data_IF_153627743965
#
_entry.id   IF_153627743965
#
_cell.length_a   1.000
_cell.length_b   1.000
_cell.length_c   1.000
_cell.angle_alpha   90.00
_cell.angle_beta   90.00
_cell.angle_gamma   90.00
#
_symmetry.space_group_name_H-M   'P 1'
#
loop_
_entity.id
_entity.type
_entity.pdbx_description
1 polymer ?
#
# COMPACT_ATOMS: atom_id res chain seq x y z
N UNK A 1 15.91 -10.00 -11.69
CA UNK A 1 17.53 -9.69 -12.19
C UNK A 1 18.31 -9.53 -11.22
N UNK A 2 18.28 -8.78 -10.12
CA UNK A 2 18.90 -8.19 -8.72
C UNK A 2 19.07 -9.23 -7.93
N UNK A 3 17.68 -9.94 -7.61
CA UNK A 3 17.50 -10.67 -6.48
C UNK A 3 18.35 -11.94 -7.20
N UNK A 4 18.05 -12.53 -8.34
CA UNK A 4 18.74 -13.49 -8.91
C UNK A 4 20.18 -13.56 -8.73
N UNK A 5 20.81 -12.65 -9.33
CA UNK A 5 22.37 -12.94 -9.43
C UNK A 5 22.91 -12.74 -7.97
N UNK A 6 22.52 -11.77 -6.93
CA UNK A 6 22.99 -12.17 -5.58
C UNK A 6 22.71 -13.43 -5.01
N UNK A 7 20.98 -14.23 -5.61
CA UNK A 7 21.09 -15.81 -4.76
C UNK A 7 22.10 -16.96 -5.40
N UNK A 8 22.10 -16.50 -6.30
CA UNK A 8 23.83 -17.04 -7.32
C UNK A 8 24.94 -17.13 -6.99
N UNK A 9 24.91 -15.69 -7.09
CA UNK A 9 26.35 -15.39 -6.21
C UNK A 9 26.55 -16.08 -4.58
N UNK A 10 25.10 -16.03 -3.88
CA UNK A 10 25.76 -17.15 -2.76
C UNK A 10 25.44 -18.56 -2.55
N UNK A 11 25.27 -18.77 -4.11
CA UNK A 11 24.92 -20.23 -4.25
C UNK A 11 24.05 -21.16 -4.21
N UNK A 12 22.68 -20.28 -4.57
CA UNK A 12 21.46 -20.76 -4.71
C UNK A 12 21.19 -20.97 -6.13
N UNK A 13 21.16 -21.70 -6.96
CA UNK A 13 20.88 -21.88 -8.36
C UNK A 13 19.71 -22.51 -8.85
N UNK A 14 19.16 -22.54 -9.32
CA UNK A 14 18.19 -22.45 -10.47
C UNK A 14 17.46 -23.88 -9.66
N UNK A 15 18.33 -25.01 -9.18
CA UNK A 15 17.97 -26.25 -8.62
C UNK A 15 17.07 -26.57 -7.51
N UNK A 16 18.02 -25.15 -7.08
CA UNK A 16 17.35 -24.40 -5.38
C UNK A 16 16.37 -23.76 -5.27
N UNK A 17 16.60 -22.93 -5.99
CA UNK A 17 15.55 -21.62 -6.29
C UNK A 17 14.86 -21.35 -7.03
N UNK A 18 13.51 -21.33 -7.11
CA UNK A 18 12.79 -20.29 -8.44
C UNK A 18 12.13 -19.32 -7.56
N UNK A 19 12.63 -17.68 -8.95
CA UNK A 19 11.83 -16.79 -8.39
C UNK A 19 10.93 -16.21 -9.66
N UNK A 20 10.03 -15.77 -9.47
CA UNK A 20 8.82 -15.21 -10.29
C UNK A 20 8.63 -14.27 -9.64
N UNK A 21 8.22 -13.40 -10.17
CA UNK A 21 7.42 -12.12 -10.38
C UNK A 21 6.40 -11.77 -10.84
N UNK A 22 5.23 -12.02 -10.13
CA UNK A 22 4.00 -12.32 -10.05
C UNK A 22 2.81 -11.94 -8.87
N UNK A 23 1.52 -11.55 -8.96
CA UNK A 23 0.86 -11.72 -7.56
C UNK A 23 0.67 -12.53 -6.93
N UNK A 24 1.00 -12.52 -5.23
CA UNK A 24 0.94 -13.91 -4.71
C UNK A 24 -0.58 -14.40 -4.52
N UNK A 25 -1.31 -13.80 -4.97
CA UNK A 25 -3.06 -14.53 -4.65
C UNK A 25 -3.49 -15.40 -6.26
N UNK A 26 -2.13 -15.59 -6.93
CA UNK A 26 -2.12 -16.60 -8.22
C UNK A 26 -1.32 -17.78 -7.44
N UNK A 27 -0.85 -17.87 -6.07
CA UNK A 27 -0.50 -19.13 -5.11
C UNK A 27 -0.69 -20.38 -5.71
N UNK A 28 -2.00 -20.23 -6.02
CA UNK A 28 -2.69 -21.90 -6.55
C UNK A 28 -2.43 -22.59 -8.19
N UNK A 29 -1.77 -21.64 -8.62
CA UNK A 29 -1.21 -21.69 -10.43
C UNK A 29 0.08 -22.47 -9.80
N UNK A 30 1.00 -21.60 -8.95
CA UNK A 30 2.23 -22.57 -8.73
C UNK A 30 2.27 -23.49 -8.07
N UNK A 31 1.06 -23.96 -6.79
CA UNK A 31 1.56 -24.76 -6.46
C UNK A 31 0.88 -26.17 -7.30
N UNK A 32 0.26 -26.09 -8.18
CA UNK A 32 -0.53 -26.97 -9.17
C UNK A 32 1.05 -27.39 -10.16
N UNK A 33 1.78 -26.55 -10.43
CA UNK A 33 3.43 -27.05 -10.96
C UNK A 33 4.09 -27.29 -10.10
N UNK A 34 4.19 -27.32 -8.80
CA UNK A 34 5.15 -26.99 -7.98
C UNK A 34 4.89 -29.10 -6.94
N UNK A 35 3.27 -29.45 -7.04
CA UNK A 35 3.17 -30.67 -6.49
C UNK A 35 2.73 -30.11 -5.19
N UNK A 36 1.99 -28.84 -4.78
CA UNK A 36 1.94 -28.41 -3.34
C UNK A 36 3.36 -27.92 -2.70
N UNK A 37 2.73 -27.17 -1.62
CA UNK A 37 3.61 -26.64 -0.71
C UNK A 37 3.74 -27.11 0.74
N UNK A 38 5.05 -27.57 0.95
CA UNK A 38 5.16 -28.52 2.74
C UNK A 38 5.20 -26.68 3.53
N UNK A 39 5.66 -25.92 3.25
CA UNK A 39 5.63 -24.77 3.58
C UNK A 39 5.38 -23.77 3.28
N UNK A 40 4.35 -22.63 3.21
CA UNK A 40 4.46 -21.24 2.73
C UNK A 40 4.37 -19.78 3.74
N UNK A 41 5.47 -18.87 3.36
CA UNK A 41 5.68 -17.89 4.28
C UNK A 41 5.27 -16.80 2.96
N UNK A 42 4.31 -15.59 3.98
CA UNK A 42 3.87 -14.39 3.07
C UNK A 42 4.51 -13.12 3.97
N UNK A 43 5.33 -12.81 3.69
CA UNK A 43 6.05 -11.38 4.34
C UNK A 43 5.08 -10.11 3.14
N UNK A 44 4.20 -9.82 3.80
CA UNK A 44 3.15 -8.83 2.94
C UNK A 44 3.46 -7.02 3.62
N UNK A 45 2.89 -6.23 2.44
CA UNK A 45 3.77 -4.95 2.64
C UNK A 45 4.29 -3.97 1.91
N UNK A 46 4.61 -3.22 2.25
CA UNK A 46 6.18 -2.18 1.38
C UNK A 46 7.27 -2.59 2.31
N UNK A 47 8.29 -2.86 1.42
CA UNK A 47 9.52 -2.55 1.69
C UNK A 47 10.48 -1.15 2.36
N UNK A 48 11.12 -1.11 3.03
CA UNK A 48 12.04 0.01 3.11
C UNK A 48 12.29 0.57 2.35
N UNK A 49 13.02 -0.24 1.03
CA UNK A 49 13.59 0.36 0.16
C UNK A 49 12.68 1.19 -0.86
N UNK A 50 11.33 0.29 -0.73
CA UNK A 50 9.95 1.38 -1.79
C UNK A 50 9.70 2.83 -0.94
N UNK A 51 9.63 2.46 0.38
CA UNK A 51 9.58 3.67 1.28
C UNK A 51 10.43 5.26 1.15
N UNK A 52 11.84 4.30 1.03
CA UNK A 52 13.03 5.13 1.43
C UNK A 52 13.06 5.81 -0.59
N UNK A 53 12.35 5.38 -1.49
CA UNK A 53 12.35 5.87 -2.35
C UNK A 53 11.19 6.92 -3.25
N UNK A 54 12.00 8.21 -2.81
CA UNK A 54 10.37 9.46 -3.45
C UNK A 54 9.89 9.36 -4.01
N UNK A 55 10.34 8.86 -5.44
CA UNK A 55 9.62 8.68 -7.01
C UNK A 55 8.45 7.49 -6.49
N UNK A 56 8.39 7.17 -5.39
CA UNK A 56 7.16 5.85 -5.42
C UNK A 56 5.90 6.36 -4.29
N UNK A 57 6.52 7.64 -3.76
CA UNK A 57 5.27 8.45 -2.68
C UNK A 57 4.75 7.88 -1.67
N UNK A 58 5.53 6.70 -1.21
CA UNK A 58 4.92 6.12 0.30
C UNK A 58 5.29 7.07 1.33
N UNK A 59 6.64 7.78 1.21
CA UNK A 59 6.67 8.72 2.57
C UNK A 59 6.19 9.86 2.26
N UNK A 60 5.65 10.42 3.23
CA UNK A 60 5.43 11.71 3.31
C UNK A 60 6.44 12.87 4.35
N UNK A 61 7.61 12.46 4.46
CA UNK A 61 8.96 12.48 4.68
C UNK A 61 9.95 13.78 3.74
N UNK A 62 9.52 13.20 2.44
CA UNK A 62 10.51 13.86 1.21
C UNK A 62 9.25 14.14 0.05
N UNK A 63 9.41 14.97 -0.21
CA UNK A 63 8.20 15.58 -1.89
C UNK A 63 8.37 14.30 -2.83
N UNK A 64 7.76 14.28 -3.26
CA UNK A 64 7.62 13.25 -4.39
C UNK A 64 6.29 13.18 -5.37
N UNK A 65 5.81 12.35 -6.10
CA UNK A 65 4.65 12.26 -6.47
C UNK A 65 3.69 11.29 -5.98
N UNK A 66 2.98 11.78 -6.01
CA UNK A 66 1.37 11.14 -4.93
C UNK A 66 1.24 9.48 -5.67
N UNK A 67 1.90 8.38 -6.08
CA UNK A 67 1.59 7.19 -6.64
C UNK A 67 1.14 6.09 -6.12
N UNK A 68 2.05 6.03 -4.46
CA UNK A 68 1.14 4.43 -3.92
C UNK A 68 1.20 3.40 -4.47
N UNK A 69 1.54 3.18 -5.80
CA UNK A 69 1.10 1.65 -6.36
C UNK A 69 2.68 0.97 -6.39
N UNK A 70 2.09 -0.45 -6.02
CA UNK A 70 3.11 -1.37 -5.88
C UNK A 70 3.99 -1.57 -6.69
N UNK A 71 2.94 -2.10 -8.07
CA UNK A 71 3.45 -1.57 -9.70
C UNK A 71 3.09 -0.75 -10.90
N UNK A 72 3.93 0.11 -10.61
CA UNK A 72 3.60 1.51 -11.32
C UNK A 72 3.28 1.19 -12.95
N UNK A 73 3.20 0.12 -13.67
CA UNK A 73 3.12 0.12 -15.00
C UNK A 73 1.09 -0.34 -15.00
N UNK A 74 0.78 -0.25 -13.83
CA UNK A 74 -0.69 -0.95 -13.35
C UNK A 74 -1.11 0.27 -12.89
N UNK A 75 -2.55 -0.19 -13.09
CA UNK A 75 -3.76 0.98 -12.46
C UNK A 75 -3.36 2.16 -11.87
N UNK A 76 -4.23 2.64 -11.26
CA UNK A 76 -4.63 4.45 -11.05
C UNK A 76 -3.55 4.73 -9.91
N UNK A 77 -2.63 6.19 -10.11
CA UNK A 77 -2.24 6.52 -8.60
C UNK A 77 -2.91 6.94 -7.77
N UNK A 78 -2.36 7.74 -6.59
CA UNK A 78 -3.11 7.54 -5.35
C UNK A 78 -4.07 9.05 -5.74
N UNK A 79 -3.18 9.73 -6.50
CA UNK A 79 -3.17 11.50 -7.11
C UNK A 79 -4.29 11.35 -8.02
N UNK A 80 -4.46 9.98 -8.95
CA UNK A 80 -5.85 10.28 -9.86
C UNK A 80 -6.70 9.35 -9.10
N UNK A 81 -6.51 9.04 -8.08
CA UNK A 81 -7.56 8.09 -7.49
C UNK A 81 -8.54 9.17 -6.62
N UNK A 82 -7.81 9.89 -5.66
CA UNK A 82 -8.00 11.67 -4.90
C UNK A 82 -8.86 12.43 -6.00
N UNK A 83 -8.72 12.47 -7.55
CA UNK A 83 -9.30 13.01 -8.34
C UNK A 83 -10.65 12.97 -8.45
N UNK A 84 -10.88 11.60 -8.57
CA UNK A 84 -12.06 11.10 -8.97
C UNK A 84 -13.12 10.48 -7.59
N UNK A 85 -12.42 10.15 -6.46
CA UNK A 85 -13.04 10.06 -5.69
C UNK A 85 -13.86 11.02 -4.83
N UNK A 86 -15.47 10.47 -4.26
CA UNK A 86 -16.37 11.28 -3.51
C UNK A 86 -16.17 11.80 -2.34
N UNK A 87 -16.39 12.60 -1.07
CA UNK A 87 -16.44 12.71 0.00
C UNK A 87 -16.55 11.61 0.66
N UNK A 88 -17.80 10.82 0.85
CA UNK A 88 -18.33 9.59 1.49
C UNK A 88 -17.38 8.67 1.36
N UNK A 89 -17.23 8.34 -0.37
CA UNK A 89 -16.20 7.91 -0.24
C UNK A 89 -15.02 7.10 0.42
N UNK A 90 -13.80 8.75 0.28
CA UNK A 90 -12.61 9.12 1.00
C UNK A 90 -12.88 8.52 2.80
N UNK A 91 -13.97 9.16 3.04
CA UNK A 91 -14.00 8.84 4.44
C UNK A 91 -14.21 7.40 4.97
N UNK A 92 -15.21 6.64 4.34
CA UNK A 92 -15.05 5.70 4.67
C UNK A 92 -14.16 4.74 4.23
N UNK A 93 -13.07 5.06 3.06
CA UNK A 93 -11.65 4.59 2.87
C UNK A 93 -10.81 4.83 4.03
N UNK A 94 -10.72 6.20 4.56
CA UNK A 94 -9.82 6.26 5.46
C UNK A 94 -10.04 5.70 6.99
N UNK A 95 -11.35 5.70 6.67
CA UNK A 95 -11.78 4.52 7.99
C UNK A 95 -11.84 2.78 8.46
N UNK A 96 -12.13 2.74 7.30
CA UNK A 96 -11.88 1.13 6.89
C UNK A 96 -10.66 0.54 6.88
N UNK A 97 -9.64 1.26 5.74
CA UNK A 97 -8.27 1.06 6.00
C UNK A 97 -7.41 1.21 6.99
N UNK A 98 -7.64 2.22 7.98
CA UNK A 98 -6.62 2.22 8.44
C UNK A 98 -7.00 3.44 9.97
N UNK A 99 -8.37 2.92 10.60
CA UNK A 99 -8.87 3.08 11.21
C UNK A 99 -8.60 5.31 11.84
N UNK A 100 -8.82 5.96 10.60
CA UNK A 100 -8.25 6.85 11.09
C UNK A 100 -9.81 8.11 11.41
N UNK A 101 -9.27 8.48 12.56
CA UNK A 101 -10.14 9.38 13.64
C UNK A 101 -11.01 10.91 13.00
N UNK A 102 -10.36 11.11 11.99
CA UNK A 102 -10.45 12.72 11.45
C UNK A 102 -11.01 12.46 10.12
N UNK A 103 -11.35 10.89 9.20
CA UNK A 103 -11.74 10.43 8.51
C UNK A 103 -12.54 11.58 7.75
N UNK A 104 -13.54 11.92 8.65
CA UNK A 104 -14.68 13.07 7.92
C UNK A 104 -14.06 14.35 7.76
N UNK A 105 -13.24 14.83 8.35
CA UNK A 105 -12.73 16.46 8.35
C UNK A 105 -11.46 16.39 7.43
N UNK A 106 -10.83 15.23 7.40
CA UNK A 106 -9.53 15.49 6.16
C UNK A 106 -10.35 14.62 4.80
N UNK A 107 -11.82 14.13 4.69
CA UNK A 107 -12.48 13.45 3.38
C UNK A 107 -13.17 15.06 3.08
N UNK A 108 -13.25 16.08 3.81
CA UNK A 108 -13.90 17.02 3.23
C UNK A 108 -12.76 18.24 3.51
N UNK A 109 -11.68 18.27 3.63
CA UNK A 109 -10.38 19.25 3.14
C UNK A 109 -10.06 19.08 1.82
N UNK A 110 -10.07 17.70 1.74
CA UNK A 110 -9.33 17.03 0.50
C UNK A 110 -10.19 16.93 -1.06
N UNK A 111 -11.56 16.81 -0.60
CA UNK A 111 -12.14 16.86 -1.40
C UNK A 111 -12.79 18.96 -1.68
N UNK A 112 -12.84 19.52 -0.64
CA UNK A 112 -13.24 21.00 -1.00
C UNK A 112 -11.73 21.37 -1.73
N UNK A 113 -10.36 21.11 -1.49
CA UNK A 113 -9.14 21.34 -2.14
C UNK A 113 -9.24 20.99 -3.68
N UNK A 114 -9.69 20.01 -4.20
CA UNK A 114 -10.15 19.49 -5.53
C UNK A 114 -11.02 20.37 -6.33
N UNK A 115 -12.22 20.69 -5.49
CA UNK A 115 -13.16 20.93 -5.93
C UNK A 115 -12.77 22.81 -6.36
N UNK A 116 -11.90 23.30 -5.61
CA UNK A 116 -10.82 24.75 -6.00
C UNK A 116 -10.37 24.36 -6.86
N UNK A 117 -10.42 23.37 -7.69
CA UNK A 117 -9.11 23.04 -8.78
C UNK A 117 -7.34 23.07 -8.16
N UNK A 118 -7.53 22.84 -7.17
CA UNK A 118 -6.29 22.34 -6.55
C UNK A 118 -5.28 20.86 -6.73
N UNK A 119 -4.48 20.30 -7.21
CA UNK A 119 -4.95 19.38 -7.86
C UNK A 119 -3.48 18.86 -6.80
N UNK A 120 -3.79 17.58 -6.02
CA UNK A 120 -3.33 16.71 -4.80
C UNK A 120 -1.92 16.18 -5.65
N UNK A 121 -1.03 16.37 -6.00
CA UNK A 121 -0.62 15.12 -7.37
C UNK A 121 0.73 14.88 -5.92
N UNK A 122 1.05 15.67 -5.09
CA UNK A 122 2.82 14.77 -4.23
C UNK A 122 2.26 14.61 -3.05
N UNK A 123 3.00 14.17 -2.66
CA UNK A 123 2.95 13.79 -0.70
C UNK A 123 3.03 15.20 -0.01
N UNK A 124 3.81 16.06 -0.55
CA UNK A 124 3.72 17.36 0.25
C UNK A 124 2.51 17.97 -0.20
N UNK A 125 1.92 17.88 -0.95
CA UNK A 125 0.54 18.67 -1.01
C UNK A 125 -0.69 18.09 0.29
N UNK A 126 -0.44 16.52 -0.05
CA UNK A 126 -1.46 15.79 1.17
C UNK A 126 -0.83 16.04 2.29
N UNK A 127 0.34 16.09 2.58
CA UNK A 127 0.37 16.16 3.95
C UNK A 127 0.07 17.57 4.41
N UNK A 128 0.41 19.07 3.83
CA UNK A 128 -0.12 19.90 4.02
C UNK A 128 -1.52 20.28 4.08
N UNK A 129 -2.39 19.60 3.44
CA UNK A 129 -3.98 19.79 3.83
C UNK A 129 -4.13 19.23 5.35
N UNK A 130 -3.72 17.61 5.62
CA UNK A 130 -3.63 16.91 7.01
C UNK A 130 -3.34 18.24 7.97
N UNK A 131 -1.95 19.05 7.75
CA UNK A 131 -1.22 19.50 8.83
C UNK A 131 -2.29 21.32 9.02
N UNK A 132 -2.96 21.04 7.76
CA UNK A 132 -3.90 22.79 8.15
C UNK A 132 -4.90 22.20 8.78
N UNK A 133 -5.40 20.49 8.71
CA UNK A 133 -6.97 20.47 9.07
C UNK A 133 -7.19 20.38 10.31
N UNK A 134 -5.99 19.75 11.06
CA UNK A 134 -5.55 19.06 12.41
C UNK A 134 -4.86 20.60 13.00
N UNK A 135 -4.89 21.97 12.57
CA UNK A 135 -4.34 23.12 12.99
C UNK A 135 -5.17 23.33 14.46
N UNK A 136 -6.40 22.89 14.68
CA UNK A 136 -7.36 23.51 15.73
C UNK A 136 -6.75 22.47 17.16
N UNK A 137 -5.81 21.50 17.13
CA UNK A 137 -5.26 20.54 18.25
C UNK A 137 -4.98 21.15 19.06
N UNK A 138 -4.62 21.24 20.66
CA UNK A 138 -3.39 21.67 21.21
C UNK A 138 -2.12 20.87 20.59
N UNK A 139 -1.03 22.20 20.63
CA UNK A 139 0.18 22.08 20.52
C UNK A 139 0.67 20.79 21.04
N UNK A 140 0.55 20.59 22.41
CA UNK A 140 1.12 19.32 23.25
C UNK A 140 0.75 18.21 22.03
N UNK A 141 0.07 17.80 21.47
CA UNK A 141 -0.58 16.58 21.20
C UNK A 141 -0.42 16.68 18.93
N UNK A 142 -0.35 17.96 18.89
CA UNK A 142 -0.38 18.21 17.37
C UNK A 142 0.70 17.50 16.91
N UNK A 143 1.75 17.50 17.05
CA UNK A 143 3.04 17.00 16.69
C UNK A 143 2.89 15.35 15.74
N UNK A 144 2.73 14.90 17.18
CA UNK A 144 2.26 13.24 17.09
C UNK A 144 0.92 13.02 16.49
N UNK A 145 -0.15 13.57 16.62
CA UNK A 145 -1.83 13.51 15.60
C UNK A 145 -1.06 13.19 14.48
N UNK A 146 -0.53 14.74 14.46
CA UNK A 146 -0.68 14.63 12.70
C UNK A 146 0.20 13.93 12.02
N UNK A 147 1.47 13.05 12.18
CA UNK A 147 2.38 12.35 12.30
C UNK A 147 1.73 10.92 12.09
N UNK A 148 0.92 10.60 13.02
CA UNK A 148 -0.10 9.56 12.76
C UNK A 148 -1.13 9.55 11.69
N UNK A 149 -1.71 10.64 11.78
CA UNK A 149 -2.73 10.91 10.75
C UNK A 149 -2.06 10.75 9.10
N UNK A 150 -0.92 11.27 9.09
CA UNK A 150 -0.54 11.09 7.97
C UNK A 150 -0.03 9.75 7.38
N UNK A 151 0.63 8.87 8.48
CA UNK A 151 0.81 7.66 8.69
C UNK A 151 -0.21 6.57 7.82
N UNK A 152 -1.23 7.08 8.61
CA UNK A 152 -3.08 6.32 8.50
C UNK A 152 -3.35 6.82 7.22
N UNK A 153 -3.57 7.95 6.43
CA UNK A 153 -3.84 8.34 5.35
C UNK A 153 -3.14 7.99 4.56
N UNK A 154 -1.96 8.04 4.08
CA UNK A 154 -1.17 7.12 3.26
C UNK A 154 -1.40 6.24 3.00
N UNK A 155 -1.38 4.71 4.18
CA UNK A 155 -1.73 3.69 4.27
C UNK A 155 -2.91 3.28 3.30
N UNK A 156 -3.95 3.79 3.71
CA UNK A 156 -5.66 4.18 3.74
C UNK A 156 -5.75 4.38 2.20
N UNK A 157 -4.58 5.05 1.39
CA UNK A 157 -4.98 5.39 0.28
C UNK A 157 -4.02 3.87 -0.66
N UNK A 158 -2.93 3.72 -0.04
CA UNK A 158 -2.31 2.78 -0.18
C UNK A 158 -2.81 1.38 -0.79
N UNK A 159 -3.46 0.63 0.35
CA UNK A 159 -4.53 -0.27 0.70
C UNK A 159 -5.77 -0.06 -0.73
N UNK A 160 -6.23 0.96 -1.01
CA UNK A 160 -7.20 1.15 -1.61
C UNK A 160 -6.73 0.85 -3.12
N UNK A 161 -5.41 1.78 -3.30
CA UNK A 161 -4.70 1.49 -4.79
C UNK A 161 -4.35 0.35 -5.36
N UNK A 162 -3.74 -0.46 -4.85
CA UNK A 162 -3.36 -1.55 -4.86
C UNK A 162 -4.36 -2.99 -4.52
N UNK A 163 -5.16 -2.38 -4.00
CA UNK A 163 -6.62 -3.70 -3.40
C UNK A 163 -5.98 -4.56 -2.69
N UNK A 164 -5.06 -4.16 -1.64
CA UNK A 164 -4.71 -4.90 -0.61
C UNK A 164 -5.00 -6.06 -0.26
N UNK A 165 -6.70 -5.91 0.40
CA UNK A 165 -7.16 -6.63 1.12
C UNK A 165 -7.86 -7.75 0.39
N UNK A 166 -8.59 -7.16 -0.83
CA UNK A 166 -8.81 -8.24 -1.99
C UNK A 166 -7.79 -9.18 -2.56
N UNK A 167 -6.80 -8.24 -2.67
CA UNK A 167 -5.99 -9.68 -3.06
C UNK A 167 -5.17 -10.52 -2.10
N UNK A 168 -5.13 -10.03 -0.80
CA UNK A 168 -5.29 -10.58 0.38
C UNK A 168 -6.16 -11.78 0.73
N UNK A 169 -7.59 -11.42 0.89
CA UNK A 169 -8.60 -12.42 0.61
C UNK A 169 -8.53 -13.36 -0.06
N UNK A 170 -8.63 -13.09 -1.62
CA UNK A 170 -8.06 -14.04 -2.67
C UNK A 170 -7.25 -14.62 -2.50
N UNK A 171 -6.21 -14.68 -1.80
CA UNK A 171 -4.89 -15.15 -2.02
C UNK A 171 -4.85 -16.50 -0.22
N UNK A 172 -5.57 -16.28 0.89
CA UNK A 172 -6.17 -16.95 1.87
C UNK A 172 -7.66 -17.55 1.51
N UNK A 173 -8.43 -17.57 0.56
CA UNK A 173 -9.00 -18.32 -0.07
C UNK A 173 -8.54 -19.44 -0.68
N UNK A 174 -7.41 -19.33 -1.21
CA UNK A 174 -6.73 -20.37 -2.23
C UNK A 174 -5.34 -20.77 -1.02
N UNK A 175 -5.24 -20.41 -0.49
CA UNK A 175 -4.02 -20.93 0.88
C UNK A 175 -4.13 -22.41 1.20
N UNK A 176 -5.73 -23.31 1.40
CA UNK A 176 -5.56 -24.88 1.72
C UNK A 176 -4.96 -25.58 0.52
N UNK A 177 -5.49 -24.98 -0.68
CA UNK A 177 -5.41 -25.67 -1.97
C UNK A 177 -3.64 -25.90 -2.43
N UNK A 178 -3.27 -24.74 -1.84
CA UNK A 178 -1.96 -24.92 -2.51
C UNK A 178 -1.04 -25.52 -1.58
N UNK A 179 -1.55 -25.76 -0.56
CA UNK A 179 -0.97 -27.14 0.68
C UNK A 179 -1.13 -28.12 0.60
N UNK A 180 0.49 -28.77 0.83
CA UNK A 180 0.08 -30.44 0.94
C UNK A 180 -0.65 -30.79 2.17
N UNK A 181 -0.83 -32.15 2.18
CA UNK A 181 -1.41 -32.51 3.64
C UNK A 181 -0.72 -32.69 4.70
N UNK A 182 -0.84 -31.57 5.64
CA UNK A 182 0.06 -31.74 6.85
C UNK A 182 0.82 -30.15 6.42
N UNK A 183 0.69 -29.81 5.84
CA UNK A 183 1.97 -28.70 5.35
C UNK A 183 1.16 -27.38 6.26
N UNK A 184 2.03 -26.17 6.23
CA UNK A 184 1.83 -25.04 7.30
C UNK A 184 2.10 -23.87 6.32
N UNK A 185 1.18 -23.16 6.70
CA UNK A 185 1.21 -20.84 6.17
C UNK A 185 1.21 -20.07 7.81
#
# INVERSE_FOLDING_TARGET
ARTRKRLEEAGFGEDILTIRLQNFCTIDEIAKEAGGFDFILADLGVSSMQIDNPKRGFSFKVDGPLDLRLNQEAGISAAERLAAITKDELAGMLYENSDEPYCEELAKAITDEIRKGNRIDTTTKLRNIIEKTLDFLPEKEKKDTIKKTCQRTFQALRIDVNREFEVLYEFMEKLPDALKPGGRA
#
